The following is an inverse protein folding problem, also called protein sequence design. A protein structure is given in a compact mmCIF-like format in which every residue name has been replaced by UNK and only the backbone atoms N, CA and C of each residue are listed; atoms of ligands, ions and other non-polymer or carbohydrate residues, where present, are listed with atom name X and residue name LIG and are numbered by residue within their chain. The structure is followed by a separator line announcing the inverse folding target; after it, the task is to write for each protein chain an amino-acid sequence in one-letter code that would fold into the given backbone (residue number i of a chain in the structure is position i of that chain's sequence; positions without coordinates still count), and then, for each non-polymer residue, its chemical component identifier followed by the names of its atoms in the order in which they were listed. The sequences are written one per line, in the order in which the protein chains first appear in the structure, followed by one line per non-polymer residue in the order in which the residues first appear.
data_IF_188694768802
#
_entry.id   IF_188694768802
#
_cell.length_a   1.000
_cell.length_b   1.000
_cell.length_c   1.000
_cell.angle_alpha   90.00
_cell.angle_beta   90.00
_cell.angle_gamma   90.00
#
_symmetry.space_group_name_H-M   'P 1'
#
loop_
_entity.id
_entity.type
_entity.pdbx_description
1 polymer ?
#
# COMPACT_ATOMS: atom_id res chain seq x y z
N UNK A 1 -40.65 -19.37 -12.77
CA UNK A 1 -39.37 -20.01 -13.62
C UNK A 1 -38.21 -20.26 -12.47
N UNK A 2 -37.64 -21.54 -12.00
CA UNK A 2 -37.13 -21.42 -10.85
C UNK A 2 -35.87 -21.06 -11.81
N UNK A 3 -35.14 -19.92 -11.07
CA UNK A 3 -33.51 -18.84 -11.37
C UNK A 3 -32.73 -20.06 -10.93
N UNK A 4 -32.58 -21.13 -10.45
CA UNK A 4 -31.76 -22.12 -10.28
C UNK A 4 -31.11 -23.17 -11.51
N UNK A 5 -32.16 -22.79 -12.70
CA UNK A 5 -31.56 -23.52 -13.84
C UNK A 5 -30.35 -23.25 -14.90
N UNK A 6 -30.05 -21.82 -14.27
CA UNK A 6 -29.06 -21.14 -15.18
C UNK A 6 -27.48 -22.02 -15.08
N UNK A 7 -27.30 -22.92 -16.04
CA UNK A 7 -26.74 -23.40 -15.74
C UNK A 7 -24.56 -23.20 -15.84
N UNK A 8 -24.41 -21.59 -15.88
CA UNK A 8 -23.68 -20.85 -16.22
C UNK A 8 -23.67 -19.66 -15.31
N UNK A 9 -24.39 -19.90 -14.16
CA UNK A 9 -24.14 -19.17 -13.00
C UNK A 9 -23.01 -19.47 -11.81
N UNK A 10 -21.99 -19.04 -12.02
CA UNK A 10 -20.90 -19.14 -11.19
C UNK A 10 -20.93 -19.05 -9.81
N UNK A 11 -21.06 -19.62 -8.87
CA UNK A 11 -21.16 -19.32 -7.21
C UNK A 11 -20.07 -18.79 -7.15
N UNK A 12 -20.05 -17.29 -6.85
CA UNK A 12 -18.91 -16.66 -5.83
C UNK A 12 -18.00 -17.41 -4.72
N UNK A 13 -18.60 -18.05 -3.99
CA UNK A 13 -18.48 -18.60 -2.74
C UNK A 13 -17.44 -19.94 -2.95
N UNK A 14 -17.83 -20.56 -4.24
CA UNK A 14 -16.83 -21.58 -4.98
C UNK A 14 -15.76 -21.46 -5.57
N UNK A 15 -15.01 -19.94 -5.35
CA UNK A 15 -14.02 -19.73 -6.18
C UNK A 15 -12.85 -19.11 -5.23
N UNK A 16 -12.08 -19.52 -5.28
CA UNK A 16 -11.10 -18.58 -4.41
C UNK A 16 -10.13 -17.12 -4.48
N UNK A 17 -10.76 -16.20 -4.03
CA UNK A 17 -10.16 -15.06 -4.20
C UNK A 17 -9.13 -14.66 -3.57
N UNK A 18 -8.32 -15.11 -2.90
CA UNK A 18 -7.05 -14.76 -2.26
C UNK A 18 -6.04 -14.71 -2.96
N UNK A 19 -6.07 -16.19 -3.88
CA UNK A 19 -4.82 -16.20 -4.29
C UNK A 19 -4.79 -14.81 -5.70
N UNK A 20 -5.42 -14.62 -6.69
CA UNK A 20 -5.74 -13.36 -7.42
C UNK A 20 -5.42 -12.16 -6.90
N UNK A 21 -6.18 -11.51 -5.42
CA UNK A 21 -5.31 -11.08 -4.46
C UNK A 21 -3.94 -11.03 -4.81
N UNK A 22 -3.60 -11.80 -4.03
CA UNK A 22 -2.03 -11.96 -3.30
C UNK A 22 -1.07 -12.13 -5.15
N UNK A 23 -1.46 -12.96 -5.88
CA UNK A 23 -0.19 -12.69 -7.12
C UNK A 23 -0.45 -11.25 -7.84
N UNK A 24 -1.46 -10.37 -7.71
CA UNK A 24 -1.45 -9.29 -8.15
C UNK A 24 -0.26 -8.03 -7.34
N UNK A 25 -1.09 -8.43 -5.80
CA UNK A 25 -0.22 -7.58 -4.71
C UNK A 25 1.28 -8.19 -4.40
N UNK A 26 1.75 -9.35 -4.94
CA UNK A 26 2.97 -9.17 -5.20
C UNK A 26 3.82 -8.79 -6.13
N UNK A 27 2.96 -8.95 -7.52
CA UNK A 27 4.09 -7.87 -8.29
C UNK A 27 3.87 -6.72 -8.27
N UNK A 28 2.86 -6.20 -7.81
CA UNK A 28 2.82 -4.51 -7.07
C UNK A 28 3.58 -4.17 -5.96
N UNK A 29 3.84 -5.32 -4.85
CA UNK A 29 4.70 -5.03 -3.95
C UNK A 29 6.36 -5.05 -4.43
N UNK A 30 6.77 -6.08 -5.50
CA UNK A 30 7.70 -5.88 -6.63
C UNK A 30 7.95 -4.42 -7.51
N UNK A 31 6.86 -3.97 -7.92
CA UNK A 31 7.00 -2.87 -8.69
C UNK A 31 7.78 -1.79 -7.49
N UNK A 32 6.49 -1.77 -6.35
CA UNK A 32 6.83 -0.76 -5.74
C UNK A 32 8.70 -0.53 -4.99
N UNK A 33 9.04 -1.70 -5.09
CA UNK A 33 10.53 -1.37 -4.45
C UNK A 33 11.50 -1.09 -5.62
N UNK A 34 10.89 -1.61 -7.01
CA UNK A 34 11.89 -0.43 -8.30
C UNK A 34 11.94 0.23 -8.27
N UNK A 35 10.47 1.09 -8.24
CA UNK A 35 10.31 2.45 -7.95
C UNK A 35 10.83 3.11 -6.91
N UNK A 36 11.14 2.72 -5.33
CA UNK A 36 11.29 2.98 -4.41
C UNK A 36 12.93 2.88 -4.73
N UNK A 37 14.16 2.02 -5.13
CA UNK A 37 15.30 1.92 -5.36
C UNK A 37 15.89 3.46 -6.56
N UNK A 38 14.48 3.51 -7.69
CA UNK A 38 14.80 4.50 -8.69
C UNK A 38 15.11 5.86 -7.72
N UNK A 39 14.36 5.83 -6.90
CA UNK A 39 14.05 7.28 -6.55
C UNK A 39 15.35 7.26 -5.23
N UNK A 40 15.45 6.42 -4.49
CA UNK A 40 16.75 6.52 -3.92
C UNK A 40 17.99 6.48 -4.70
N UNK A 41 18.46 5.78 -5.82
CA UNK A 41 19.69 5.87 -6.23
C UNK A 41 19.74 7.22 -7.14
N UNK A 42 18.61 7.60 -7.66
CA UNK A 42 18.88 9.20 -8.35
C UNK A 42 18.78 9.91 -7.69
N UNK A 43 18.73 10.10 -6.52
CA UNK A 43 18.22 11.10 -5.27
C UNK A 43 17.40 12.17 -5.72
N UNK A 44 16.60 12.14 -6.08
CA UNK A 44 15.18 12.66 -6.98
C UNK A 44 14.24 12.94 -5.55
N UNK A 45 14.28 12.28 -4.87
CA UNK A 45 13.61 12.32 -3.23
C UNK A 45 14.09 11.82 -2.30
N UNK A 46 14.70 13.20 -1.19
CA UNK A 46 15.52 13.06 0.10
C UNK A 46 14.36 13.00 1.23
N UNK A 47 14.93 12.34 2.36
CA UNK A 47 14.03 12.59 3.17
C UNK A 47 13.47 14.16 3.73
N UNK A 48 12.59 14.68 4.28
CA UNK A 48 11.67 15.69 4.65
C UNK A 48 12.10 17.02 3.61
N UNK A 49 12.33 16.50 2.31
CA UNK A 49 12.21 17.75 1.00
C UNK A 49 10.41 17.44 0.86
N UNK A 50 10.17 18.72 0.72
CA UNK A 50 8.51 18.91 0.66
C UNK A 50 8.55 19.38 -0.61
N UNK A 51 9.32 19.54 -1.62
CA UNK A 51 9.42 19.51 -2.89
C UNK A 51 8.70 19.06 -4.00
N UNK A 52 8.41 19.77 -5.43
CA UNK A 52 7.26 18.62 -6.25
C UNK A 52 7.88 17.60 -6.61
N UNK A 53 8.85 17.02 -6.43
CA UNK A 53 9.62 16.06 -6.87
C UNK A 53 8.97 14.42 -6.15
N UNK A 54 8.90 15.33 -4.42
CA UNK A 54 8.43 14.55 -3.45
C UNK A 54 6.89 14.07 -3.43
N UNK A 55 6.07 15.05 -3.96
CA UNK A 55 4.78 15.31 -4.39
C UNK A 55 4.32 14.42 -5.47
N UNK A 56 5.44 14.19 -6.58
CA UNK A 56 5.20 13.56 -7.89
C UNK A 56 5.23 11.98 -7.56
N UNK A 57 6.41 11.59 -6.70
CA UNK A 57 6.86 10.52 -6.07
C UNK A 57 5.65 9.65 -5.35
N UNK A 58 5.01 10.25 -4.55
CA UNK A 58 4.26 10.06 -3.50
C UNK A 58 2.57 9.43 -4.35
N UNK A 59 2.60 10.25 -5.57
CA UNK A 59 1.12 10.26 -6.10
C UNK A 59 1.19 9.28 -6.94
N UNK A 60 2.68 8.71 -7.39
CA UNK A 60 2.96 7.67 -8.46
C UNK A 60 2.65 6.47 -7.32
N UNK A 61 3.18 6.37 -6.16
CA UNK A 61 3.50 5.62 -5.51
C UNK A 61 1.79 4.70 -5.33
N UNK A 62 0.76 5.99 -4.90
CA UNK A 62 -0.24 5.53 -4.18
C UNK A 62 -1.27 4.96 -5.44
N UNK A 63 -0.83 5.89 -7.42
CA UNK A 63 -1.67 5.03 -8.10
C UNK A 63 -1.03 3.98 -8.53
N UNK A 64 0.09 3.60 -8.36
CA UNK A 64 0.54 2.12 -8.05
C UNK A 64 -0.15 0.84 -7.44
N UNK A 65 -0.72 1.15 -6.27
CA UNK A 65 -1.11 0.66 -4.90
C UNK A 65 -2.28 0.81 -5.69
N UNK A 66 -3.08 1.77 -6.07
CA UNK A 66 -4.52 1.37 -6.38
C UNK A 66 -4.94 0.94 -7.79
N UNK A 67 -3.83 0.62 -9.24
CA UNK A 67 -3.67 0.00 -9.81
C UNK A 67 -3.98 -1.31 -9.78
N UNK A 68 -2.88 -1.70 -8.54
CA UNK A 68 -2.62 -3.14 -8.29
C UNK A 68 -4.26 -3.79 -7.66
N UNK A 69 -4.76 -2.69 -6.76
CA UNK A 69 -6.09 -3.03 -6.29
C UNK A 69 -7.10 -3.15 -7.02
N UNK A 70 -7.08 -2.08 -7.86
CA UNK A 70 -8.18 -2.27 -9.25
C UNK A 70 -8.33 -3.61 -10.24
N UNK A 71 -6.58 -3.68 -10.49
CA UNK A 71 -6.30 -5.13 -11.42
C UNK A 71 -6.74 -6.30 -10.75
N UNK A 72 -6.47 -6.27 -9.80
CA UNK A 72 -7.03 -8.12 -8.67
C UNK A 72 -8.40 -7.44 -8.46
N UNK A 73 -9.48 -6.78 -8.27
CA UNK A 73 -10.44 -6.95 -8.17
C UNK A 73 -11.42 -6.75 -9.63
N UNK A 74 -10.74 -6.29 -10.75
CA UNK A 74 -11.31 -6.44 -12.08
C UNK A 74 -11.00 -8.00 -12.72
N UNK A 75 -9.64 -8.58 -12.64
CA UNK A 75 -9.83 -9.85 -12.79
C UNK A 75 -10.29 -11.14 -12.18
N UNK A 76 -10.09 -10.49 -10.98
CA UNK A 76 -11.32 -11.64 -10.30
C UNK A 76 -12.71 -12.11 -11.09
N UNK A 77 -13.49 -10.33 -11.05
CA UNK A 77 -14.08 -9.86 -11.62
C UNK A 77 -14.80 -10.53 -12.91
N UNK A 78 -13.99 -10.42 -13.67
CA UNK A 78 -14.04 -10.91 -15.40
C UNK A 78 -13.43 -11.98 -15.75
N UNK A 79 -12.45 -12.84 -15.17
CA UNK A 79 -11.91 -14.40 -15.72
C UNK A 79 -12.74 -15.36 -14.78
N UNK A 80 -12.78 -14.63 -13.43
CA UNK A 80 -13.24 -15.87 -12.34
C UNK A 80 -15.05 -16.09 -11.99
N UNK A 81 -15.52 -14.63 -12.04
CA UNK A 81 -16.49 -14.90 -11.55
C UNK A 81 -18.20 -14.55 -12.66
N UNK A 82 -17.29 -14.01 -14.21
CA UNK A 82 -18.13 -14.39 -14.84
C UNK A 82 -18.66 -12.24 -15.61
N UNK A 83 -18.20 -11.52 -14.94
CA UNK A 83 -18.53 -10.06 -15.05
C UNK A 83 -19.04 -9.47 -14.33
N UNK A 84 -19.26 -10.00 -13.03
CA UNK A 84 -19.86 -9.56 -12.21
C UNK A 84 -19.46 -9.52 -10.52
N UNK A 85 -19.58 -9.09 -9.83
CA UNK A 85 -18.86 -9.10 -8.52
C UNK A 85 -19.36 -8.04 -7.63
N UNK A 86 -19.76 -8.37 -6.09
CA UNK A 86 -20.88 -7.60 -5.06
C UNK A 86 -19.18 -7.18 -4.25
N UNK A 87 -19.74 -5.65 -3.66
CA UNK A 87 -18.77 -5.00 -3.19
C UNK A 87 -18.03 -5.40 -2.24
N UNK A 88 -18.14 -6.64 -1.11
CA UNK A 88 -17.48 -7.35 -0.08
C UNK A 88 -16.46 -8.44 -0.83
N UNK A 89 -16.94 -8.81 -2.09
CA UNK A 89 -16.19 -9.95 -2.90
C UNK A 89 -14.37 -9.06 -3.30
N UNK A 90 -14.86 -7.92 -3.93
CA UNK A 90 -13.81 -7.12 -4.49
C UNK A 90 -13.18 -6.33 -3.45
N UNK A 91 -13.67 -6.20 -2.04
CA UNK A 91 -12.66 -5.66 -1.14
C UNK A 91 -11.94 -6.61 -0.66
N UNK A 92 -12.46 -7.96 -0.57
CA UNK A 92 -11.83 -9.18 0.07
C UNK A 92 -10.83 -9.56 -0.90
N UNK A 93 -10.78 -9.44 -2.08
CA UNK A 93 -9.58 -9.14 -3.47
C UNK A 93 -8.93 -8.33 -3.06
N UNK A 94 -8.99 -6.80 -3.05
CA UNK A 94 -8.22 -6.08 -3.10
C UNK A 94 -7.47 -5.82 -1.72
N UNK A 95 -7.88 -6.16 -0.37
CA UNK A 95 -7.34 -6.23 0.72
C UNK A 95 -6.16 -7.54 0.77
N UNK A 96 -6.63 -8.58 -0.10
CA UNK A 96 -5.62 -9.73 -0.35
C UNK A 96 -4.28 -8.97 -0.94
N UNK A 97 -4.40 -8.22 -1.82
CA UNK A 97 -2.81 -7.46 -2.33
C UNK A 97 -2.95 -6.64 -2.00
N UNK A 98 -3.62 -5.64 -1.04
CA UNK A 98 -3.00 -5.07 -0.22
C UNK A 98 -1.74 -5.41 1.20
N UNK A 99 -2.42 -6.26 1.57
CA UNK A 99 -1.88 -7.27 2.68
C UNK A 99 -0.21 -7.63 1.76
N UNK A 100 -0.20 -8.54 0.52
CA UNK A 100 0.56 -9.03 0.05
C UNK A 100 1.76 -7.84 -0.30
N UNK A 101 1.01 -6.88 -0.80
CA UNK A 101 2.08 -5.58 -0.89
C UNK A 101 2.81 -5.14 0.05
N UNK A 102 2.11 -5.01 1.32
CA UNK A 102 2.09 -4.52 2.73
C UNK A 102 3.63 -5.48 3.13
N UNK A 103 3.50 -6.50 3.04
CA UNK A 103 4.33 -7.74 3.57
C UNK A 103 5.50 -7.60 2.77
N UNK A 104 5.97 -7.41 1.59
CA UNK A 104 6.77 -7.61 0.51
C UNK A 104 7.42 -6.47 0.81
N UNK A 105 7.04 -5.06 0.97
CA UNK A 105 7.35 -3.60 1.45
C UNK A 105 7.99 -3.47 2.79
N UNK A 106 7.56 -3.90 3.83
CA UNK A 106 7.98 -4.21 4.95
C UNK A 106 9.50 -4.84 4.91
N UNK A 107 9.61 -6.12 4.56
CA UNK A 107 10.31 -6.91 4.50
C UNK A 107 11.93 -5.76 3.31
N UNK A 108 11.22 -5.63 1.96
CA UNK A 108 12.55 -4.51 1.17
C UNK A 108 12.86 -3.41 2.33
N UNK A 109 11.44 -2.64 3.09
CA UNK A 109 12.56 -1.36 4.31
C UNK A 109 12.99 -1.81 4.89
N UNK A 110 12.59 -3.55 5.85
CA UNK A 110 13.95 -3.11 6.42
C UNK A 110 15.29 -3.59 5.78
N UNK A 111 15.69 -4.94 4.79
CA UNK A 111 16.68 -4.93 4.25
C UNK A 111 17.12 -3.46 3.88
N UNK A 112 16.31 -2.72 3.11
CA UNK A 112 16.90 -1.22 2.40
C UNK A 112 17.73 -0.68 3.85
N UNK A 113 17.15 -0.53 5.14
CA UNK A 113 17.64 0.32 6.09
C UNK A 113 18.89 -0.40 7.02
N UNK A 114 18.69 -1.78 6.90
CA UNK A 114 20.14 -2.64 7.74
C UNK A 114 20.75 -2.61 6.92
N UNK A 115 20.88 -3.03 5.56
CA UNK A 115 22.17 -3.02 4.66
C UNK A 115 22.45 -2.27 3.20
N UNK A 116 21.29 -1.86 2.80
CA UNK A 116 21.72 -0.80 1.40
C UNK A 116 22.19 0.59 2.03
N UNK A 117 21.68 0.75 3.02
CA UNK A 117 21.87 2.38 3.34
C UNK A 117 21.11 2.28 4.89
N UNK A 118 22.39 1.97 5.74
CA UNK A 118 22.44 2.34 7.52
C UNK A 118 22.68 3.85 7.83
N UNK A 119 22.83 4.33 6.72
CA UNK A 119 22.92 5.92 7.00
C UNK A 119 21.71 6.86 7.09
N UNK A 120 20.81 6.33 6.35
CA UNK A 120 19.74 6.70 6.11
C UNK A 120 18.75 7.10 7.30
N UNK A 121 19.21 6.46 8.75
CA UNK A 121 18.13 6.58 9.84
C UNK A 121 18.64 7.93 10.43
N UNK A 122 19.87 8.03 10.20
CA UNK A 122 20.26 9.70 10.90
C UNK A 122 19.92 10.74 9.89
N UNK A 123 20.00 10.37 8.39
CA UNK A 123 18.46 11.40 7.61
C UNK A 123 17.41 12.04 8.12
N UNK A 124 17.21 10.61 8.13
CA UNK A 124 15.36 11.15 8.64
C UNK A 124 15.44 11.65 9.68
N UNK A 125 16.17 11.12 10.65
CA UNK A 125 16.30 11.71 12.06
C UNK A 125 16.65 13.18 11.94
N UNK A 126 17.65 13.30 11.21
CA UNK A 126 17.60 14.86 11.24
C UNK A 126 16.42 16.07 10.19
N UNK A 127 16.15 15.01 8.91
CA UNK A 127 14.55 15.42 8.53
C UNK A 127 13.62 15.60 9.71
N UNK A 128 13.51 15.24 10.61
CA UNK A 128 12.80 15.46 11.21
C UNK A 128 12.35 16.34 12.09
N UNK A 129 13.61 16.20 12.88
CA UNK A 129 14.08 17.72 13.14
C UNK A 129 13.83 18.77 12.59
N UNK A 130 14.43 18.79 11.88
CA UNK A 130 14.24 20.14 10.51
C UNK A 130 12.48 20.66 10.62
N UNK A 131 11.72 19.08 10.47
CA UNK A 131 10.23 19.42 9.77
C UNK A 131 9.95 20.14 11.10
N UNK A 132 9.97 19.41 12.76
CA UNK A 132 9.60 19.92 13.65
C UNK A 132 9.84 21.79 14.06
N UNK A 133 11.26 21.91 13.91
CA UNK A 133 11.45 23.30 13.96
C UNK A 133 10.71 24.55 13.02
N UNK A 134 11.06 23.82 11.58
CA UNK A 134 10.89 24.71 10.71
C UNK A 134 8.98 24.60 10.32
N UNK A 135 8.27 23.77 10.56
CA UNK A 135 7.37 23.60 10.39
C UNK A 135 5.97 23.24 11.53
N UNK A 136 6.47 22.81 12.40
CA UNK A 136 5.51 23.06 13.94
C UNK A 136 6.34 24.25 14.79
N UNK A 137 7.55 25.71 14.64
CA UNK A 137 8.03 26.38 15.28
C UNK A 137 8.15 25.90 16.47
N UNK A 138 8.81 24.43 16.47
CA UNK A 138 9.41 23.87 18.23
C UNK A 138 11.04 24.91 17.72
N UNK A 139 11.28 24.57 19.46
CA UNK A 139 12.62 24.72 19.36
C UNK A 139 13.62 23.13 19.20
N UNK A 140 14.64 23.31 18.64
CA UNK A 140 15.80 22.28 18.71
C UNK A 140 15.55 21.25 19.35
N UNK A 141 16.28 22.13 21.00
CA UNK A 141 16.19 21.13 22.09
C UNK A 141 14.56 20.78 22.23
N UNK A 142 13.30 21.04 21.96
CA UNK A 142 11.94 20.83 22.50
C UNK A 142 12.07 19.52 21.04
N UNK A 143 12.56 19.68 19.84
CA UNK A 143 12.37 18.78 18.90
C UNK A 143 13.63 17.39 19.35
N UNK A 144 14.30 17.42 19.42
CA UNK A 144 15.58 16.55 20.33
C UNK A 144 14.86 15.91 21.10
N UNK A 145 14.44 16.55 21.86
CA UNK A 145 13.78 16.03 23.37
C UNK A 145 12.53 15.05 23.36
N UNK A 146 11.40 15.11 21.77
CA UNK A 146 10.78 14.66 21.25
C UNK A 146 10.84 13.68 20.60
N UNK A 147 11.64 13.48 20.19
CA UNK A 147 12.64 12.85 19.29
C UNK A 147 13.18 11.45 20.47
N UNK A 148 13.96 12.03 21.09
CA UNK A 148 14.92 10.82 22.27
C UNK A 148 13.12 10.17 23.52
N UNK A 149 12.35 10.97 23.26
CA UNK A 149 10.96 9.86 23.83
C UNK A 149 10.34 9.32 23.28
N UNK A 150 10.42 9.06 22.10
CA UNK A 150 10.40 7.82 20.86
C UNK A 150 11.58 7.38 20.19
N UNK A 151 12.64 6.96 21.16
CA UNK A 151 14.08 6.47 21.04
C UNK A 151 13.68 4.95 20.74
N UNK A 152 12.50 4.37 21.15
CA UNK A 152 12.28 2.75 20.84
C UNK A 152 11.85 2.73 19.35
N UNK A 153 10.76 3.68 18.67
CA UNK A 153 10.57 3.73 17.88
C UNK A 153 11.42 4.42 16.33
N UNK A 154 12.43 4.45 16.83
CA UNK A 154 13.56 5.13 15.80
C UNK A 154 15.00 4.14 16.18
N UNK A 155 14.55 3.09 15.59
CA UNK A 155 14.55 1.55 14.96
C UNK A 155 14.44 1.03 13.39
N UNK A 156 15.36 0.12 12.87
CA UNK A 156 15.08 -0.11 11.90
C UNK A 156 14.02 -0.96 11.68
N UNK A 157 14.13 -1.92 12.71
CA UNK A 157 12.63 -2.75 12.82
C UNK A 157 11.36 -1.93 13.08
N UNK A 158 11.61 -1.73 14.00
CA UNK A 158 10.29 -0.71 14.04
C UNK A 158 9.68 0.73 13.12
N UNK A 159 10.75 0.92 12.68
CA UNK A 159 10.49 1.77 11.46
C UNK A 159 10.01 1.14 10.41
N UNK A 160 10.43 0.09 9.81
CA UNK A 160 9.90 -0.76 8.63
C UNK A 160 8.08 -1.21 9.03
N UNK A 161 7.90 -1.45 10.68
CA UNK A 161 6.82 -2.21 11.32
C UNK A 161 5.61 -1.04 11.32
N UNK A 162 5.88 0.22 11.60
CA UNK A 162 5.06 1.69 11.34
C UNK A 162 4.59 1.98 10.04
N UNK A 163 6.03 2.08 9.34
CA UNK A 163 5.59 2.25 7.69
C UNK A 163 4.77 1.56 7.25
N UNK A 164 4.99 0.07 7.04
CA UNK A 164 3.89 -0.98 6.96
C UNK A 164 2.34 -0.43 6.91
N UNK A 165 2.18 -0.71 8.51
CA UNK A 165 1.18 -0.12 9.32
C UNK A 165 -0.14 0.97 8.79
N UNK A 166 1.26 2.13 8.69
CA UNK A 166 0.74 3.43 7.69
C UNK A 166 0.03 3.44 6.32
N UNK A 167 0.99 2.43 5.33
CA UNK A 167 0.93 1.93 4.13
C UNK A 167 -0.49 0.72 4.06
N UNK A 168 -0.73 0.02 5.22
CA UNK A 168 -1.66 -0.74 5.03
C UNK A 168 -3.06 -0.13 5.10
N UNK A 169 -2.89 0.74 6.59
CA UNK A 169 -4.35 1.60 6.86
C UNK A 169 -4.75 2.41 5.20
N UNK A 170 -3.74 3.36 4.75
CA UNK A 170 -4.04 3.65 3.44
C UNK A 170 -4.26 3.10 2.35
N UNK A 171 -3.91 1.61 2.20
CA UNK A 171 -4.31 0.75 1.40
C UNK A 171 -5.47 0.22 1.35
N UNK A 172 -6.12 0.00 2.59
CA UNK A 172 -7.21 -0.61 2.71
C UNK A 172 -8.44 0.29 2.72
N UNK A 173 -8.33 1.73 2.80
CA UNK A 173 -8.55 2.67 2.37
C UNK A 173 -9.05 2.85 0.76
N UNK A 174 -8.42 3.12 0.17
CA UNK A 174 -8.22 3.03 -1.24
C UNK A 174 -8.75 1.86 -1.77
N UNK A 175 -8.67 1.10 -1.15
CA UNK A 175 -9.83 -0.20 -1.48
C UNK A 175 -11.15 -0.17 -1.34
N UNK A 176 -11.26 0.28 -0.21
CA UNK A 176 -12.65 0.86 -0.26
C UNK A 176 -13.18 1.01 -1.64
N UNK A 177 -12.38 2.41 -1.52
CA UNK A 177 -12.89 3.09 -3.32
C UNK A 177 -12.76 2.74 -4.51
N UNK A 178 -11.77 1.57 -4.17
CA UNK A 178 -11.32 0.70 -5.62
C UNK A 178 -12.92 -0.32 -6.09
N UNK A 179 -13.22 -0.68 -4.40
CA UNK A 179 -13.92 -1.84 -4.38
C UNK A 179 -15.49 -1.04 -4.96
N UNK A 180 -15.93 -0.22 -4.42
CA UNK A 180 -17.29 0.63 -4.59
C UNK A 180 -16.92 0.80 -6.08
N UNK A 181 -16.50 1.16 -6.65
CA UNK A 181 -16.23 1.79 -8.74
C UNK A 181 -16.30 0.57 -8.86
N UNK A 182 -15.54 -1.16 -8.49
CA UNK A 182 -15.32 -1.93 -9.76
C UNK A 182 -16.50 -2.96 -9.17
N UNK A 183 -17.44 -2.62 -8.02
CA UNK A 183 -18.57 -3.20 -7.72
C UNK A 183 -19.62 -3.18 -8.88
N UNK A 184 -20.21 -4.79 -9.24
CA UNK A 184 -20.82 -5.01 -10.62
C UNK A 184 -22.18 -5.60 -9.50
N UNK A 185 -23.56 -5.69 -9.05
CA UNK A 185 -24.32 -6.66 -9.15
C UNK A 185 -24.87 -7.62 -9.92
N UNK A 186 -24.97 -8.43 -9.67
CA UNK A 186 -25.65 -9.11 -10.53
C UNK A 186 -27.42 -9.30 -11.11
N UNK A 187 -27.56 -9.20 -11.84
CA UNK A 187 -28.72 -8.72 -11.83
C UNK A 187 -29.46 -9.49 -11.72
N UNK A 188 -29.24 -11.35 -11.73
CA UNK A 188 -30.25 -12.50 -11.62
C UNK A 188 -30.44 -12.31 -9.95
N UNK A 189 -29.58 -11.55 -8.97
CA UNK A 189 -29.76 -12.12 -7.71
C UNK A 189 -30.05 -10.37 -7.02
N UNK A 190 -31.27 -9.48 -8.25
CA UNK A 190 -31.21 -8.04 -7.55
C UNK A 190 -32.93 -8.30 -7.20
#
# INVERSE_FOLDING_TARGET
MNTLDNPNMIDPATVPYAKKGFNQGLIGGLVLIVLNLIFSLTGLVKPGDTGAMTWISSLLTWAVVGYFIYAAATKHRDEDLGGYISFGRAFSVGFMAVLAMAIITAVWTYIYMAFIDPGIFDTIRQASIDQMVNQQGMSEEDAERALSMMSFMWNPGMMAVFATFGTLIAGVIIDLIVSAVVKRDNPAFA
#
